data_IF_346418579496
#
_entry.id   IF_346418579496
#
_cell.length_a   1.000
_cell.length_b   1.000
_cell.length_c   1.000
_cell.angle_alpha   90.00
_cell.angle_beta   90.00
_cell.angle_gamma   90.00
#
_symmetry.space_group_name_H-M   'P 1'
#
loop_
_entity.id
_entity.type
_entity.pdbx_description
1 polymer ?
#
# COMPACT_ATOMS: atom_id res chain seq x y z
N UNK A 1 0.38 8.02 17.01
CA UNK A 1 -0.35 7.36 15.73
C UNK A 1 0.13 6.59 15.02
N UNK A 2 -0.92 5.45 14.70
CA UNK A 2 -0.41 4.40 13.79
C UNK A 2 -1.28 4.44 12.44
N UNK A 3 -0.38 4.31 11.20
CA UNK A 3 -1.06 4.61 9.98
C UNK A 3 -0.86 3.47 9.23
N UNK A 4 -2.08 3.27 8.36
CA UNK A 4 -2.30 1.85 8.10
C UNK A 4 -3.02 2.06 6.19
N UNK A 5 -2.63 1.08 5.55
CA UNK A 5 -3.20 1.20 4.26
C UNK A 5 -3.79 -0.14 3.70
N UNK A 6 -4.34 -0.37 3.28
CA UNK A 6 -5.47 -1.35 2.57
C UNK A 6 -5.12 -1.64 1.21
N UNK A 7 -4.24 -2.48 0.44
CA UNK A 7 -4.41 -2.52 -1.09
C UNK A 7 -4.97 -3.38 -1.16
N UNK A 8 -5.96 -3.60 -2.36
CA UNK A 8 -7.01 -4.34 -3.41
C UNK A 8 -5.97 -4.79 -4.25
N UNK A 9 -5.86 -6.22 -4.50
CA UNK A 9 -5.02 -7.01 -5.91
C UNK A 9 -6.29 -6.51 -7.30
N UNK A 10 -5.75 -5.98 -7.84
CA UNK A 10 -6.90 -6.12 -9.61
C UNK A 10 -6.79 -7.39 -10.25
N UNK A 11 -5.92 -8.45 -9.84
CA UNK A 11 -6.78 -9.61 -10.69
C UNK A 11 -7.76 -10.26 -9.63
N UNK A 12 -8.02 -9.70 -8.53
CA UNK A 12 -8.90 -10.57 -7.63
C UNK A 12 -7.87 -11.38 -6.23
N UNK A 13 -8.14 -11.07 -5.33
CA UNK A 13 -7.52 -11.27 -3.72
C UNK A 13 -7.86 -10.58 -2.70
N UNK A 14 -7.52 -11.11 -1.62
CA UNK A 14 -7.89 -10.55 -0.33
C UNK A 14 -7.42 -9.47 -0.02
N UNK A 15 -7.54 -8.52 0.29
CA UNK A 15 -7.11 -7.16 0.28
C UNK A 15 -6.17 -7.46 1.91
N UNK A 16 -4.80 -6.48 1.36
CA UNK A 16 -3.75 -6.80 2.25
C UNK A 16 -3.10 -5.44 2.66
N UNK A 17 -3.62 -5.24 4.16
CA UNK A 17 -3.38 -4.39 4.89
C UNK A 17 -1.76 -4.35 5.64
N UNK A 18 -1.35 -3.17 4.86
CA UNK A 18 -0.21 -2.79 5.88
C UNK A 18 0.57 -1.82 6.70
N UNK A 19 1.07 -1.73 7.85
CA UNK A 19 1.49 -0.71 8.72
C UNK A 19 2.33 0.14 8.16
N UNK A 20 1.96 0.88 8.06
CA UNK A 20 3.07 2.32 8.15
C UNK A 20 3.61 3.58 8.59
N UNK A 21 4.70 4.06 8.79
CA UNK A 21 5.07 5.50 9.19
C UNK A 21 4.13 6.42 8.30
N UNK A 22 4.21 7.91 9.20
CA UNK A 22 3.60 9.08 8.67
C UNK A 22 4.20 9.43 7.00
N UNK A 23 5.05 9.50 7.08
CA UNK A 23 5.91 10.07 5.52
C UNK A 23 5.48 8.75 4.31
N UNK A 24 5.55 7.58 4.64
CA UNK A 24 5.14 6.82 3.57
C UNK A 24 3.91 6.66 3.59
N UNK A 25 2.71 6.82 4.68
CA UNK A 25 1.34 7.19 4.74
C UNK A 25 0.73 8.03 3.44
N UNK A 26 1.31 9.56 3.87
CA UNK A 26 1.23 10.71 3.34
C UNK A 26 1.53 10.89 2.35
N UNK A 27 2.48 9.93 1.28
CA UNK A 27 3.13 9.75 -0.07
C UNK A 27 2.00 8.65 -1.07
N UNK A 28 0.92 8.06 -0.32
CA UNK A 28 -0.30 7.65 -0.70
C UNK A 28 -1.60 8.24 -1.34
N UNK A 29 -2.08 8.36 -2.10
CA UNK A 29 -2.97 8.74 -2.85
C UNK A 29 -3.92 7.28 -2.90
N UNK A 30 -5.12 7.40 -2.21
CA UNK A 30 -6.23 6.79 -2.27
C UNK A 30 -7.04 6.48 -3.69
N UNK A 31 -7.01 5.28 -4.35
CA UNK A 31 -7.65 5.23 -5.57
C UNK A 31 -6.52 5.20 -6.63
N UNK A 32 -5.77 5.30 -6.09
CA UNK A 32 -3.98 4.91 -7.64
C UNK A 32 -3.95 3.55 -7.34
N UNK A 33 -3.58 3.03 -8.76
CA UNK A 33 -3.55 1.76 -9.24
C UNK A 33 -2.13 1.71 -9.91
N UNK A 34 -1.37 0.75 -9.01
CA UNK A 34 0.24 0.76 -9.23
C UNK A 34 0.55 -0.71 -9.10
N UNK A 35 1.90 -0.90 -8.45
CA UNK A 35 3.00 -1.80 -8.26
C UNK A 35 3.61 -1.79 -6.75
N UNK A 36 2.49 -2.29 -5.93
CA UNK A 36 3.01 -2.96 -4.60
C UNK A 36 4.12 -3.48 -4.42
N UNK A 37 5.29 -2.96 -4.06
CA UNK A 37 6.04 -3.49 -3.26
C UNK A 37 6.49 -4.28 -1.34
N UNK A 38 6.64 -5.16 -1.47
CA UNK A 38 6.48 -5.49 0.23
C UNK A 38 7.44 -6.79 -0.06
N UNK A 39 7.55 -6.76 1.77
CA UNK A 39 8.49 -7.91 2.01
C UNK A 39 7.78 -8.76 3.44
N UNK A 40 7.24 -10.17 3.21
CA UNK A 40 6.11 -11.01 4.17
C UNK A 40 5.21 -9.83 4.25
N UNK A 41 5.07 -9.48 5.87
CA UNK A 41 4.33 -8.64 6.29
C UNK A 41 4.43 -7.02 6.13
N UNK A 42 6.13 -6.68 5.72
CA UNK A 42 6.38 -5.45 5.56
C UNK A 42 6.44 -4.61 4.56
N UNK A 43 5.61 -3.10 4.37
CA UNK A 43 5.53 -2.91 3.33
C UNK A 43 7.04 -2.13 3.21
N UNK A 44 7.26 -1.70 1.97
CA UNK A 44 8.72 -1.19 1.36
C UNK A 44 8.60 -0.09 0.02
N UNK A 45 7.03 -0.15 -0.52
CA UNK A 45 6.69 0.95 -1.07
C UNK A 45 5.19 0.93 -2.06
N UNK A 46 5.02 1.81 -2.84
CA UNK A 46 3.50 1.74 -3.66
C UNK A 46 4.09 2.87 -4.72
N UNK A 47 4.52 2.13 -5.62
CA UNK A 47 4.31 3.41 -7.12
C UNK A 47 3.19 2.92 -8.25
N UNK A 48 2.51 4.59 -8.11
CA UNK A 48 1.44 4.41 -8.68
C UNK A 48 1.90 4.00 -10.90
N UNK A 49 1.15 3.58 -10.79
CA UNK A 49 1.24 3.45 -12.61
C UNK A 49 0.51 4.29 -13.42
N UNK A 50 1.60 4.92 -14.18
CA UNK A 50 1.59 6.10 -15.06
C UNK A 50 0.34 6.12 -15.49
#
# INVERSE_FOLDING_TARGET
MRYEVSFKPQRGGLEQTFRLDAQQYHALTVGDKGTLSYKGSRFEGFKPGQ
#
